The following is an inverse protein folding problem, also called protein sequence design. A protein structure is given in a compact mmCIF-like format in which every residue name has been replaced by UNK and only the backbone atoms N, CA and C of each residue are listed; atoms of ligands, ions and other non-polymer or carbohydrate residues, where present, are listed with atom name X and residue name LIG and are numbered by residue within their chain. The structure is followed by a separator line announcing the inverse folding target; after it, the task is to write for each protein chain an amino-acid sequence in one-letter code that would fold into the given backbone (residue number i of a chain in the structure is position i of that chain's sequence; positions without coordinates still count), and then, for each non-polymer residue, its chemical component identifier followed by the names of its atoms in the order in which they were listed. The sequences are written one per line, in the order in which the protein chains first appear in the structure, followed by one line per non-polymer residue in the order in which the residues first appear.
data_IF_878144252430
#
_entry.id   IF_878144252430
#
_cell.length_a   1.000
_cell.length_b   1.000
_cell.length_c   1.000
_cell.angle_alpha   90.00
_cell.angle_beta   90.00
_cell.angle_gamma   90.00
#
_symmetry.space_group_name_H-M   'P 1'
#
loop_
_entity.id
_entity.type
_entity.pdbx_description
1 polymer ?
#
# COMPACT_ATOMS: atom_id res chain seq x y z
N UNK A 1 -11.77 -10.48 -29.14
CA UNK A 1 -11.42 -9.04 -28.69
C UNK A 1 -12.05 -9.15 -27.36
N UNK A 2 -11.85 -9.41 -26.06
CA UNK A 2 -12.06 -9.32 -25.00
C UNK A 2 -12.96 -7.85 -24.46
N UNK A 3 -14.14 -8.11 -24.21
CA UNK A 3 -15.10 -6.74 -23.72
C UNK A 3 -13.85 -5.96 -22.77
N UNK A 4 -13.32 -5.21 -22.26
CA UNK A 4 -12.72 -4.83 -21.31
C UNK A 4 -14.15 -3.97 -20.42
N UNK A 5 -14.81 -4.53 -19.29
CA UNK A 5 -15.68 -4.41 -18.12
C UNK A 5 -15.50 -2.65 -17.59
N UNK A 6 -15.70 -1.25 -18.68
CA UNK A 6 -15.33 -0.29 -18.45
C UNK A 6 -15.69 -0.24 -16.94
N UNK A 7 -17.04 -0.54 -16.20
CA UNK A 7 -17.93 -0.42 -15.25
C UNK A 7 -16.64 -0.69 -13.75
N UNK A 8 -15.74 -1.80 -14.05
CA UNK A 8 -14.71 -2.04 -13.14
C UNK A 8 -13.98 -0.87 -12.35
N UNK A 9 -13.89 0.27 -13.16
CA UNK A 9 -12.67 1.18 -12.68
C UNK A 9 -14.00 2.03 -12.44
N UNK A 10 -14.78 2.08 -12.45
CA UNK A 10 -16.29 2.98 -11.26
C UNK A 10 -16.38 1.79 -9.77
N UNK A 11 -16.21 1.34 -9.43
CA UNK A 11 -15.73 0.68 -8.43
C UNK A 11 -15.13 1.32 -7.28
N UNK A 12 -15.76 1.54 -5.97
CA UNK A 12 -15.13 2.34 -4.95
C UNK A 12 -13.72 2.19 -4.73
N UNK A 13 -13.34 0.77 -4.82
CA UNK A 13 -11.99 0.39 -4.03
C UNK A 13 -11.56 0.50 -5.20
N UNK A 14 -11.28 0.82 -6.64
CA UNK A 14 -10.70 0.75 -7.56
C UNK A 14 -10.33 1.81 -7.83
N UNK A 15 -11.42 2.77 -7.03
CA UNK A 15 -11.00 4.43 -7.36
C UNK A 15 -10.38 4.90 -6.04
N UNK A 16 -10.58 4.66 -5.16
CA UNK A 16 -9.93 4.89 -3.66
C UNK A 16 -8.76 4.34 -3.62
N UNK A 17 -7.98 2.80 -4.06
CA UNK A 17 -6.76 2.45 -4.78
C UNK A 17 -6.21 3.29 -5.59
N UNK A 18 -6.65 3.64 -6.89
CA UNK A 18 -5.92 4.58 -7.78
C UNK A 18 -5.52 5.98 -7.00
N UNK A 19 -6.43 6.52 -6.25
CA UNK A 19 -6.27 7.53 -5.39
C UNK A 19 -5.14 7.67 -4.27
N UNK A 20 -5.20 6.36 -3.75
CA UNK A 20 -3.52 6.03 -2.78
C UNK A 20 -2.60 5.91 -3.79
N UNK A 21 -2.04 5.52 -4.77
CA UNK A 21 -1.37 5.02 -5.77
C UNK A 21 -0.77 6.47 -6.26
N UNK A 22 -1.39 7.31 -6.21
CA UNK A 22 -1.19 8.20 -7.49
C UNK A 22 -1.24 9.52 -6.35
N UNK A 23 -1.89 9.42 -5.22
CA UNK A 23 -1.21 10.49 -4.04
C UNK A 23 0.76 10.27 -3.94
N UNK A 24 0.87 11.81 -3.53
CA UNK A 24 2.38 11.91 -2.89
C UNK A 24 2.63 11.30 -1.77
N UNK A 25 1.64 10.09 -1.06
CA UNK A 25 2.29 9.84 -0.13
C UNK A 25 3.64 9.22 -0.08
N UNK A 26 4.41 8.80 -1.05
CA UNK A 26 5.23 8.09 -1.02
C UNK A 26 6.44 9.07 -0.47
N UNK A 27 6.48 10.64 -0.90
CA UNK A 27 7.39 11.49 -0.42
C UNK A 27 7.18 12.11 1.13
N UNK A 28 6.25 11.82 1.80
CA UNK A 28 5.97 11.65 2.64
C UNK A 28 6.48 10.31 4.26
N UNK A 29 6.96 9.38 3.66
CA UNK A 29 7.24 8.12 4.07
C UNK A 29 8.58 8.38 4.89
N UNK A 30 8.58 7.27 6.05
CA UNK A 30 9.37 7.38 6.85
C UNK A 30 10.80 6.68 6.09
N UNK A 31 11.79 7.49 5.54
CA UNK A 31 12.74 7.15 4.46
C UNK A 31 13.98 6.63 5.14
N UNK A 32 14.38 6.51 6.60
CA UNK A 32 15.35 6.11 7.36
C UNK A 32 14.98 4.54 7.60
N UNK A 33 13.90 4.26 7.76
CA UNK A 33 13.37 2.82 8.48
C UNK A 33 12.89 2.62 7.45
N UNK A 34 12.28 2.30 6.07
CA UNK A 34 12.43 1.87 4.80
C UNK A 34 13.37 1.59 4.32
N UNK A 35 14.31 2.46 4.50
CA UNK A 35 15.79 2.39 3.59
C UNK A 35 16.44 0.76 4.37
N UNK A 36 16.19 1.12 5.65
CA UNK A 36 16.50 -0.25 6.59
C UNK A 36 16.04 -1.54 6.24
N UNK A 37 14.80 -1.37 6.37
CA UNK A 37 13.85 -2.57 6.17
C UNK A 37 14.19 -2.63 4.46
N UNK A 38 14.15 -2.17 3.45
CA UNK A 38 14.02 -1.99 2.21
C UNK A 38 15.64 -3.36 1.93
N UNK A 39 17.19 -2.82 2.85
CA UNK A 39 18.50 -3.50 3.02
C UNK A 39 18.15 -4.99 3.55
N UNK A 40 17.41 -5.20 4.40
CA UNK A 40 16.96 -6.37 5.33
C UNK A 40 16.51 -7.08 4.83
N UNK A 41 15.49 -6.98 3.62
CA UNK A 41 14.70 -8.03 2.99
C UNK A 41 15.01 -7.82 1.43
N UNK A 42 16.10 -7.22 0.49
CA UNK A 42 16.25 -7.34 -0.87
C UNK A 42 16.53 -8.42 -1.37
N UNK A 43 17.00 -9.62 -0.91
CA UNK A 43 17.31 -10.88 -1.45
C UNK A 43 15.91 -11.76 -1.39
N UNK A 44 15.11 -11.40 -0.57
CA UNK A 44 13.21 -11.87 -0.38
C UNK A 44 12.23 -11.21 -1.07
N UNK A 45 12.63 -10.15 -1.12
CA UNK A 45 11.15 -9.19 -2.03
C UNK A 45 11.57 -8.17 -2.39
N UNK A 46 11.10 -7.63 -3.93
CA UNK A 46 11.02 -6.67 -4.92
C UNK A 46 10.04 -5.56 -4.39
N UNK A 47 9.85 -4.37 -4.26
CA UNK A 47 9.03 -3.56 -4.06
C UNK A 47 8.89 -2.97 -2.65
N UNK A 48 9.52 -3.14 -1.50
CA UNK A 48 9.64 -3.08 -0.66
C UNK A 48 9.35 -1.74 0.24
N UNK A 49 10.74 -1.20 -0.44
CA UNK A 49 11.07 0.25 -0.10
C UNK A 49 9.67 1.46 -0.49
N UNK A 50 8.78 0.92 -1.68
CA UNK A 50 7.73 1.77 -2.38
C UNK A 50 6.54 1.22 -1.94
N UNK A 51 6.18 -0.05 -1.20
CA UNK A 51 5.31 -0.55 -0.09
C UNK A 51 5.53 0.40 1.16
N UNK A 52 6.40 0.50 1.52
CA UNK A 52 6.80 1.39 3.20
C UNK A 52 6.53 2.49 2.91
N UNK A 53 7.46 2.75 1.85
CA UNK A 53 7.39 4.49 1.74
C UNK A 53 5.98 5.24 1.57
N UNK A 54 5.41 4.26 1.06
CA UNK A 54 3.69 4.90 0.75
C UNK A 54 3.20 4.27 1.98
N UNK A 55 3.10 3.18 2.62
CA UNK A 55 2.56 2.97 3.77
C UNK A 55 2.87 4.06 5.20
N UNK A 56 4.06 4.45 5.43
CA UNK A 56 4.19 4.99 6.28
C UNK A 56 3.71 6.90 6.15
N UNK A 57 3.59 7.06 4.49
CA UNK A 57 3.29 8.26 4.39
C UNK A 57 1.78 8.35 4.54
N UNK A 58 0.95 7.33 3.87
CA UNK A 58 -0.65 7.11 4.16
C UNK A 58 -0.73 7.11 6.00
N UNK A 59 -0.34 6.71 6.83
CA UNK A 59 -0.29 6.38 8.23
C UNK A 59 0.17 7.99 8.55
N UNK A 60 1.21 8.76 8.59
CA UNK A 60 1.18 10.09 8.62
C UNK A 60 0.62 10.92 8.09
N UNK A 61 0.02 10.81 6.81
CA UNK A 61 -1.52 11.49 6.78
C UNK A 61 -2.82 11.49 7.09
N UNK A 62 -2.80 10.15 7.68
CA UNK A 62 -4.06 9.64 8.12
C UNK A 62 -5.39 10.18 7.82
N UNK A 63 -5.22 11.15 9.00
CA UNK A 63 -6.31 11.72 9.29
C UNK A 63 -7.02 12.86 7.68
N UNK A 64 -6.10 13.26 7.22
CA UNK A 64 -5.81 14.28 5.77
C UNK A 64 -6.58 12.96 4.45
N UNK A 65 -6.62 12.13 4.90
CA UNK A 65 -7.15 11.14 3.63
C UNK A 65 -8.55 11.41 3.46
N UNK A 66 -8.80 11.47 2.62
CA UNK A 66 -10.34 12.00 1.83
C UNK A 66 -10.30 10.99 0.31
N UNK A 67 -11.35 9.59 1.13
CA UNK A 67 -11.72 9.02 0.34
C UNK A 67 -13.23 9.19 -0.44
N UNK A 68 -13.66 8.40 -1.82
CA UNK A 68 -14.81 8.30 -2.27
C UNK A 68 -15.95 7.08 -1.31
N UNK A 69 -16.18 7.47 -0.29
CA UNK A 69 -16.79 6.80 0.93
C UNK A 69 -18.18 7.78 1.73
N UNK A 70 -19.18 7.18 1.40
CA UNK A 70 -20.14 8.10 2.43
C UNK A 70 -20.10 8.05 4.16
N UNK A 71 -19.05 7.14 4.82
CA UNK A 71 -18.35 6.88 6.15
C UNK A 71 -17.27 7.39 5.97
N UNK A 72 -16.83 7.70 7.17
CA UNK A 72 -15.23 8.43 7.41
C UNK A 72 -14.39 6.96 8.36
N UNK A 73 -15.59 6.50 8.85
CA UNK A 73 -14.66 4.97 9.60
C UNK A 73 -14.45 4.09 8.41
N UNK A 74 -14.70 4.27 7.59
CA UNK A 74 -14.34 3.27 6.40
C UNK A 74 -12.82 3.39 6.05
N UNK A 75 -12.12 4.73 6.56
CA UNK A 75 -10.72 5.20 6.03
C UNK A 75 -9.98 3.82 6.59
N UNK A 76 -9.75 3.43 7.61
CA UNK A 76 -9.55 2.18 7.85
C UNK A 76 -9.58 1.25 7.03
N UNK A 77 -10.80 0.80 7.10
CA UNK A 77 -11.02 -0.37 6.13
C UNK A 77 -10.27 -0.25 4.84
N UNK A 78 -10.90 0.56 3.72
CA UNK A 78 -10.05 0.64 2.91
C UNK A 78 -8.21 0.98 2.74
N UNK A 79 -7.86 1.71 3.85
CA UNK A 79 -6.28 1.46 3.73
C UNK A 79 -5.82 -0.27 4.19
N UNK A 80 -6.32 -0.70 4.89
CA UNK A 80 -6.38 -2.18 5.35
C UNK A 80 -6.25 -2.85 4.37
N UNK A 81 -7.48 -2.70 2.95
CA UNK A 81 -7.42 -3.65 2.08
C UNK A 81 -6.43 -3.07 1.38
N UNK A 82 -5.84 -2.15 0.85
CA UNK A 82 -5.33 -1.41 -0.02
C UNK A 82 -3.63 -1.88 0.36
N UNK A 83 -3.26 -2.34 1.66
CA UNK A 83 -2.18 -3.03 2.38
C UNK A 83 -2.20 -4.15 1.90
N UNK A 84 -3.44 -4.86 2.13
CA UNK A 84 -3.34 -6.47 1.95
C UNK A 84 -3.44 -6.74 0.03
N UNK A 85 -4.04 -5.67 -0.81
CA UNK A 85 -4.20 -5.78 -1.89
C UNK A 85 -2.38 -5.32 -2.75
N UNK A 86 -1.86 -4.59 -2.13
CA UNK A 86 -0.13 -4.54 -2.25
C UNK A 86 0.68 -5.53 -1.98
N UNK A 87 0.35 -6.19 -0.82
CA UNK A 87 1.51 -7.22 -0.76
C UNK A 87 0.95 -8.16 -1.14
N UNK A 88 0.04 -8.87 -1.73
CA UNK A 88 -0.04 -10.22 -2.41
C UNK A 88 0.00 -9.75 -3.91
N UNK A 89 -0.54 -8.70 -4.69
CA UNK A 89 -0.37 -8.69 -6.33
C UNK A 89 0.50 -7.43 -6.49
N UNK A 90 1.53 -6.45 -5.69
CA UNK A 90 2.75 -5.83 -5.87
C UNK A 90 3.72 -6.01 -5.92
N UNK A 91 3.96 -6.90 -4.33
CA UNK A 91 5.56 -7.09 -3.32
C UNK A 91 5.95 -8.64 -4.64
N UNK A 92 7.06 -8.45 -4.94
CA UNK A 92 7.35 -9.39 -6.05
C UNK A 92 8.31 -10.82 -5.12
N UNK A 93 7.98 -11.87 -4.67
CA UNK A 93 8.45 -12.07 -3.82
C UNK A 93 9.58 -13.43 -5.18
N UNK A 94 10.99 -13.40 -4.36
CA UNK A 94 12.07 -14.01 -4.82
C UNK A 94 12.40 -15.48 -3.66
N UNK A 95 11.51 -15.42 -3.11
CA UNK A 95 12.09 -16.74 -1.81
C UNK A 95 10.01 -17.25 -1.33
N UNK A 96 9.86 -18.07 -0.73
CA UNK A 96 9.13 -18.88 -0.32
C UNK A 96 7.67 -17.69 1.20
N UNK A 97 9.13 -16.76 1.48
CA UNK A 97 8.60 -16.39 2.24
C UNK A 97 7.17 -15.04 2.66
N UNK A 98 6.82 -15.22 3.41
CA UNK A 98 5.17 -14.51 3.65
C UNK A 98 5.63 -13.02 3.23
N UNK A 99 5.16 -12.08 2.42
CA UNK A 99 4.77 -10.90 2.34
C UNK A 99 4.30 -10.43 3.55
N UNK A 100 3.82 -10.79 4.39
CA UNK A 100 3.22 -10.24 6.09
C UNK A 100 4.74 -9.94 7.07
N UNK A 101 5.72 -10.13 6.87
CA UNK A 101 6.62 -9.98 7.29
C UNK A 101 7.13 -8.99 7.27
N UNK A 102 6.69 -8.16 6.19
CA UNK A 102 7.08 -6.88 5.50
C UNK A 102 6.43 -5.80 6.61
N UNK A 103 4.82 -6.45 6.21
CA UNK A 103 3.91 -5.63 7.02
C UNK A 103 4.74 -5.16 8.82
N UNK A 104 5.01 -6.82 9.56
CA UNK A 104 4.91 -6.71 10.53
C UNK A 104 6.43 -5.57 11.32
N UNK A 105 6.94 -5.93 10.13
CA UNK A 105 8.19 -4.86 10.61
C UNK A 105 8.08 -3.27 10.57
N UNK A 106 7.14 -2.99 9.51
CA UNK A 106 6.87 -1.81 9.55
C UNK A 106 5.88 -1.25 10.77
N UNK A 107 5.29 -2.23 11.64
CA UNK A 107 4.38 -1.84 12.43
C UNK A 107 5.31 -2.17 13.98
N UNK A 108 6.63 -1.96 13.57
CA UNK A 108 7.66 -1.82 15.17
C UNK A 108 7.90 -0.61 14.92
N UNK A 109 8.23 0.20 13.96
CA UNK A 109 8.58 1.61 13.50
C UNK A 109 7.85 2.49 14.72
#
# INVERSE_FOLDING_TARGET
MEEQDEDIYFLPSVYNYKHIDNGNYYYHGDTDNCDELKRDLINEFDGVEDFCMKTTGILKNFHNLNFHTSIDEDKCEIVNYWVYNYLFNRIKKKDKRDPFEILARILIF
#
